data_IF_781147405258
#
_entry.id   IF_781147405258
#
_cell.length_a   1.000
_cell.length_b   1.000
_cell.length_c   1.000
_cell.angle_alpha   90.00
_cell.angle_beta   90.00
_cell.angle_gamma   90.00
#
_symmetry.space_group_name_H-M   'P 1'
#
loop_
_entity.id
_entity.type
_entity.pdbx_description
1 polymer ?
#
# COMPACT_ATOMS: atom_id res chain seq x y z
N UNK A 1 2.12 -18.08 -14.30
CA UNK A 1 2.90 -19.08 -14.02
C UNK A 1 4.17 -18.77 -13.24
N UNK A 2 4.04 -19.63 -12.15
CA UNK A 2 5.38 -19.91 -11.63
C UNK A 2 6.23 -20.68 -11.69
N UNK A 3 7.36 -20.57 -12.27
CA UNK A 3 8.29 -21.08 -12.87
C UNK A 3 8.96 -22.10 -11.61
N UNK A 4 8.85 -23.52 -11.95
CA UNK A 4 9.78 -24.85 -11.34
C UNK A 4 11.25 -24.33 -10.52
N UNK A 5 11.12 -24.05 -9.82
CA UNK A 5 12.56 -23.57 -8.85
C UNK A 5 12.96 -22.10 -7.97
N UNK A 6 11.50 -21.57 -8.63
CA UNK A 6 11.86 -20.18 -7.69
C UNK A 6 11.11 -20.32 -6.26
N UNK A 7 11.57 -19.49 -5.03
CA UNK A 7 10.71 -20.05 -3.95
C UNK A 7 9.42 -19.63 -3.88
N UNK A 8 8.16 -20.10 -3.28
CA UNK A 8 7.19 -19.92 -3.31
C UNK A 8 6.56 -18.41 -3.03
N UNK A 9 6.33 -17.41 -3.76
CA UNK A 9 5.82 -15.99 -3.52
C UNK A 9 4.48 -15.81 -3.06
N UNK A 10 4.15 -14.70 -1.86
CA UNK A 10 2.69 -14.54 -1.96
C UNK A 10 2.64 -13.02 -2.48
N UNK A 11 0.99 -12.63 -3.12
CA UNK A 11 1.09 -11.38 -3.27
C UNK A 11 0.59 -10.60 -2.02
N UNK A 12 0.90 -9.55 -0.94
CA UNK A 12 0.19 -9.58 -0.01
C UNK A 12 -0.91 -8.03 0.26
N UNK A 13 -1.79 -8.18 0.84
CA UNK A 13 -2.95 -7.06 0.72
C UNK A 13 -2.47 -6.34 1.64
N UNK A 14 -1.95 -5.70 1.27
CA UNK A 14 -1.28 -4.55 2.67
C UNK A 14 -2.28 -3.81 3.50
N UNK A 15 -3.50 -3.14 2.67
CA UNK A 15 -4.46 -2.49 3.44
C UNK A 15 -5.59 -3.89 3.97
N UNK A 16 -5.64 -5.19 3.59
CA UNK A 16 -6.59 -5.81 4.39
C UNK A 16 -5.31 -6.60 6.04
N UNK A 17 -4.55 -6.12 5.24
CA UNK A 17 -3.36 -6.38 6.54
C UNK A 17 -3.60 -4.93 7.67
N UNK A 18 -3.40 -3.56 6.97
CA UNK A 18 -3.80 -2.63 7.78
C UNK A 18 -4.79 -2.37 8.43
N UNK A 19 -5.95 -2.89 7.75
CA UNK A 19 -7.48 -2.95 8.34
C UNK A 19 -7.36 -4.30 9.81
N UNK A 20 -6.86 -5.03 9.75
CA UNK A 20 -6.61 -6.18 10.83
C UNK A 20 -5.92 -5.67 11.90
N UNK A 21 -4.91 -5.06 11.73
CA UNK A 21 -4.43 -4.37 12.64
C UNK A 21 -5.12 -2.80 13.53
N UNK A 22 -5.78 -2.34 12.59
CA UNK A 22 -6.54 -1.56 13.34
C UNK A 22 -7.80 -1.53 13.52
N UNK A 23 -8.45 -2.70 13.91
CA UNK A 23 -9.65 -3.59 14.35
C UNK A 23 -9.24 -3.62 15.10
N UNK A 24 -7.80 -4.71 15.67
CA UNK A 24 -7.33 -5.33 16.74
C UNK A 24 -7.19 -4.09 17.72
N UNK A 25 -6.95 -2.60 17.35
CA UNK A 25 -6.60 -1.64 18.29
C UNK A 25 -7.91 -0.77 18.65
N UNK A 26 -9.10 -1.49 18.18
CA UNK A 26 -10.44 -0.58 18.43
C UNK A 26 -10.97 0.31 17.27
N UNK A 27 -10.50 0.61 16.51
CA UNK A 27 -10.51 1.29 14.95
C UNK A 27 -11.74 1.26 14.30
N UNK A 28 -12.77 1.56 14.44
CA UNK A 28 -13.98 1.02 13.78
C UNK A 28 -14.50 1.85 12.58
N UNK A 29 -13.54 2.76 12.37
CA UNK A 29 -14.09 3.71 10.85
C UNK A 29 -12.33 3.81 10.10
N UNK A 30 -12.50 3.17 9.02
CA UNK A 30 -11.52 3.31 8.10
C UNK A 30 -11.39 3.59 6.97
N UNK A 31 -11.10 4.33 6.43
CA UNK A 31 -11.79 4.85 4.84
C UNK A 31 -10.09 4.73 4.35
N UNK A 32 -10.56 4.80 2.75
CA UNK A 32 -9.22 4.54 1.87
C UNK A 32 -8.85 3.39 1.12
N UNK A 33 -7.29 3.31 1.39
CA UNK A 33 -6.96 1.91 0.51
C UNK A 33 -7.03 1.62 -0.73
N UNK A 34 -8.11 2.10 -1.31
CA UNK A 34 -7.99 1.59 -3.33
C UNK A 34 -6.99 2.07 -3.61
N UNK A 35 -6.28 2.76 -3.75
CA UNK A 35 -5.19 3.25 -4.49
C UNK A 35 -3.96 2.32 -4.61
N UNK A 36 -3.47 2.18 -5.69
CA UNK A 36 -2.18 1.17 -5.77
C UNK A 36 -1.15 2.26 -6.45
N UNK A 37 -0.19 2.54 -5.90
CA UNK A 37 1.33 3.06 -6.61
C UNK A 37 1.93 2.30 -7.79
N UNK A 38 1.74 0.97 -7.83
CA UNK A 38 2.28 0.15 -8.95
C UNK A 38 1.66 0.80 -9.85
N UNK A 39 0.55 0.04 -10.04
CA UNK A 39 -0.78 0.32 -11.27
C UNK A 39 -1.34 1.83 -11.91
N UNK A 40 -1.44 2.67 -11.04
CA UNK A 40 -1.36 4.61 -11.11
C UNK A 40 -0.17 5.16 -11.32
N UNK A 41 0.58 4.68 -12.58
CA UNK A 41 1.51 5.29 -12.86
C UNK A 41 1.25 7.19 -13.00
N UNK A 42 0.35 7.24 -13.42
CA UNK A 42 -0.11 8.78 -14.05
C UNK A 42 -0.21 9.49 -12.47
N UNK A 43 -0.38 9.06 -11.64
CA UNK A 43 -0.90 9.46 -10.30
C UNK A 43 0.42 9.29 -8.74
N UNK A 44 0.82 8.19 -8.88
CA UNK A 44 1.96 7.82 -7.94
C UNK A 44 3.41 7.38 -8.66
N UNK A 45 4.51 7.77 -7.84
CA UNK A 45 5.78 7.54 -7.85
C UNK A 45 5.91 6.07 -7.46
N UNK A 46 6.47 5.07 -7.39
CA UNK A 46 6.48 4.09 -6.88
C UNK A 46 8.10 3.46 -7.12
N UNK A 47 8.30 2.79 -6.03
CA UNK A 47 10.00 2.26 -5.82
C UNK A 47 9.77 1.03 -6.26
N UNK A 48 8.88 0.26 -6.35
CA UNK A 48 9.03 -1.41 -6.68
C UNK A 48 8.81 -1.18 -8.11
N UNK A 49 8.51 -0.51 -9.21
CA UNK A 49 8.26 0.03 -10.20
C UNK A 49 9.75 0.42 -10.67
N UNK A 50 10.02 1.87 -10.00
CA UNK A 50 11.40 2.28 -10.94
C UNK A 50 12.42 2.65 -10.30
N UNK A 51 12.92 1.80 -9.62
CA UNK A 51 13.87 2.06 -7.97
C UNK A 51 14.12 3.05 -7.52
N UNK A 52 14.62 4.11 -8.69
CA UNK A 52 14.98 5.42 -8.28
C UNK A 52 14.04 6.43 -8.72
N UNK A 53 13.25 7.22 -7.47
CA UNK A 53 11.81 7.64 -8.01
C UNK A 53 11.82 8.59 -7.12
N UNK A 54 10.69 9.61 -7.00
CA UNK A 54 10.47 10.77 -5.99
C UNK A 54 9.43 9.85 -4.73
N UNK A 55 9.18 10.81 -4.04
CA UNK A 55 8.73 10.35 -2.49
C UNK A 55 6.96 10.93 -2.66
N UNK A 56 5.94 10.62 -2.33
CA UNK A 56 4.56 11.36 -1.85
C UNK A 56 5.00 11.40 -0.55
N UNK A 57 3.96 12.39 -0.12
CA UNK A 57 3.86 12.60 1.17
C UNK A 57 2.07 12.62 1.39
N UNK A 58 1.74 11.88 2.74
CA UNK A 58 0.32 12.17 3.54
C UNK A 58 0.60 13.34 4.91
N UNK A 59 -0.39 14.08 4.40
CA UNK A 59 -0.61 15.13 5.64
C UNK A 59 -1.69 15.38 6.35
N UNK A 60 -1.89 15.47 7.72
CA UNK A 60 -2.70 15.94 8.42
C UNK A 60 -2.74 16.98 9.19
N UNK A 61 -3.47 18.24 9.40
CA UNK A 61 -3.42 18.96 10.59
C UNK A 61 -4.56 19.21 11.38
N UNK A 62 -4.80 19.88 12.65
CA UNK A 62 -5.71 20.42 13.32
C UNK A 62 -5.73 21.90 12.47
N UNK A 63 -7.23 22.33 12.50
CA UNK A 63 -7.40 23.85 11.99
C UNK A 63 -7.56 24.75 12.95
N UNK A 64 -7.95 26.09 13.53
CA UNK A 64 -8.21 26.79 13.95
C UNK A 64 -9.61 27.20 14.05
#
# INVERSE_FOLDING_TARGET
>A
PQTAGAPRKWLADLCGLARQRLARAGVEAVYGGSGCTLSEPMRFFSHRRDRRTGRQAALIWLEA
#
